data_IF_997225849576
#
_entry.id   IF_997225849576
#
_cell.length_a   1.000
_cell.length_b   1.000
_cell.length_c   1.000
_cell.angle_alpha   90.00
_cell.angle_beta   90.00
_cell.angle_gamma   90.00
#
_symmetry.space_group_name_H-M   'P 1'
#
loop_
_entity.id
_entity.type
_entity.pdbx_description
1 polymer ?
#
# COMPACT_ATOMS: atom_id res chain seq x y z
N UNK A 1 34.95 -5.19 31.86
CA UNK A 1 34.89 -3.92 31.24
C UNK A 1 35.59 -4.38 30.14
N UNK A 2 34.51 -3.88 29.05
CA UNK A 2 34.74 -4.11 27.43
C UNK A 2 33.75 -3.51 26.97
N UNK A 3 34.20 -2.56 26.37
CA UNK A 3 33.65 -1.99 25.52
C UNK A 3 34.29 -1.71 24.18
N UNK A 4 33.97 -2.68 23.30
CA UNK A 4 34.29 -2.77 21.87
C UNK A 4 33.03 -1.98 20.98
N UNK A 5 33.78 -0.69 20.64
CA UNK A 5 33.63 -0.06 19.56
C UNK A 5 32.95 -0.80 18.17
N UNK A 6 31.50 -0.92 18.11
CA UNK A 6 30.92 -1.29 16.76
C UNK A 6 31.38 -0.20 16.09
N UNK A 7 31.92 -0.72 14.75
CA UNK A 7 31.94 -0.12 13.58
C UNK A 7 30.88 0.35 12.87
N UNK A 8 30.64 2.02 12.71
CA UNK A 8 29.59 2.12 11.60
C UNK A 8 29.12 1.48 11.05
N UNK A 9 28.17 0.89 10.36
CA UNK A 9 27.76 0.75 9.46
C UNK A 9 27.01 2.01 8.87
N UNK A 10 27.47 2.31 7.85
CA UNK A 10 27.00 3.48 7.24
C UNK A 10 25.89 2.78 6.42
N UNK A 11 24.63 3.13 7.01
CA UNK A 11 23.29 2.51 6.61
C UNK A 11 23.28 3.79 4.99
N UNK A 12 22.72 2.61 3.99
CA UNK A 12 22.61 3.20 3.10
C UNK A 12 21.15 3.96 2.90
N UNK A 13 20.79 4.25 4.37
CA UNK A 13 19.57 5.35 4.48
C UNK A 13 19.38 6.25 2.95
N UNK A 14 18.46 7.33 2.18
CA UNK A 14 19.12 8.18 1.52
C UNK A 14 19.02 9.36 3.37
N UNK A 15 19.66 10.27 2.80
CA UNK A 15 19.92 11.56 3.67
C UNK A 15 18.50 12.35 4.02
N UNK A 16 17.45 12.02 3.41
CA UNK A 16 16.52 12.58 3.78
C UNK A 16 15.13 12.01 3.86
N UNK A 17 14.75 11.03 4.81
CA UNK A 17 13.63 10.20 4.85
C UNK A 17 13.03 11.39 6.14
N UNK A 18 11.88 11.70 6.15
CA UNK A 18 11.06 12.52 6.74
C UNK A 18 11.47 11.34 8.18
N UNK A 19 11.26 12.66 9.72
CA UNK A 19 11.60 11.92 10.65
C UNK A 19 10.75 11.11 11.24
N UNK A 20 9.35 10.90 11.10
CA UNK A 20 8.06 10.39 11.07
C UNK A 20 8.10 8.73 10.39
N UNK A 21 9.21 8.74 9.32
CA UNK A 21 9.44 7.58 8.57
C UNK A 21 10.30 6.75 8.45
N UNK A 22 11.34 7.21 9.33
CA UNK A 22 12.54 6.66 9.69
C UNK A 22 13.19 5.66 10.21
N UNK A 23 11.49 5.88 11.47
CA UNK A 23 11.49 4.16 12.16
C UNK A 23 10.53 2.99 11.58
N UNK A 24 10.19 3.32 10.51
CA UNK A 24 9.62 2.35 9.43
C UNK A 24 9.96 1.87 8.34
N UNK A 25 11.77 2.42 8.40
CA UNK A 25 12.57 2.18 7.37
C UNK A 25 13.62 1.29 7.89
N UNK A 26 13.95 -0.08 6.71
CA UNK A 26 14.74 -0.95 7.06
C UNK A 26 15.82 -0.35 5.96
N UNK A 27 16.66 0.00 5.84
CA UNK A 27 17.52 0.12 5.67
C UNK A 27 18.52 -0.94 5.00
N UNK A 28 18.64 -1.89 5.19
CA UNK A 28 19.33 -3.23 5.10
C UNK A 28 18.29 -4.12 3.61
N UNK A 29 17.01 -3.80 3.69
CA UNK A 29 16.26 -4.29 2.47
C UNK A 29 17.15 -3.17 1.23
N UNK A 30 17.18 -2.20 1.03
CA UNK A 30 16.92 -1.17 0.39
C UNK A 30 17.88 -1.01 -1.08
N UNK A 31 18.72 -1.95 -1.63
CA UNK A 31 20.04 -1.96 -2.35
C UNK A 31 19.17 -2.25 -3.73
N UNK A 32 19.02 -1.73 -4.47
CA UNK A 32 18.76 -2.22 -6.45
C UNK A 32 19.81 -1.19 -6.77
N UNK A 33 20.22 -1.89 -8.14
CA UNK A 33 20.94 -0.57 -9.13
C UNK A 33 20.23 0.32 -9.74
N UNK A 34 20.90 1.33 -9.32
CA UNK A 34 19.83 2.53 -10.03
C UNK A 34 18.92 3.44 -9.29
N UNK A 35 18.94 3.41 -7.83
CA UNK A 35 18.97 4.67 -6.44
C UNK A 35 17.72 5.10 -7.18
N UNK A 36 16.72 4.67 -7.18
CA UNK A 36 15.15 4.94 -6.81
C UNK A 36 14.47 4.10 -6.46
N UNK A 37 13.75 4.68 -5.21
CA UNK A 37 13.10 3.83 -4.36
C UNK A 37 11.51 4.82 -3.87
N UNK A 38 10.94 3.46 -4.32
CA UNK A 38 9.65 4.00 -3.35
C UNK A 38 8.63 3.53 -2.27
N UNK A 39 8.07 4.65 -1.48
CA UNK A 39 7.43 4.19 0.04
C UNK A 39 5.88 4.29 -0.32
N UNK A 40 4.91 3.48 0.10
CA UNK A 40 3.90 3.74 0.31
C UNK A 40 2.52 3.59 1.55
N UNK A 41 2.42 4.83 2.01
CA UNK A 41 1.73 4.65 3.01
C UNK A 41 0.45 5.07 2.38
N UNK A 42 -1.09 3.92 3.89
CA UNK A 42 -2.01 4.27 3.20
C UNK A 42 -3.10 4.49 4.82
N UNK A 43 -3.91 5.46 4.81
CA UNK A 43 -4.74 5.31 6.05
C UNK A 43 -5.86 6.14 5.69
N UNK A 44 -7.04 5.53 6.39
CA UNK A 44 -8.41 5.41 5.98
C UNK A 44 -9.23 5.13 6.84
N UNK A 45 -10.82 4.82 6.71
CA UNK A 45 -11.69 4.51 7.38
C UNK A 45 -13.14 3.75 6.16
N UNK A 46 -13.58 2.83 7.25
CA UNK A 46 -14.34 2.68 6.15
C UNK A 46 -16.09 3.24 7.52
N UNK A 47 -17.32 3.42 6.92
CA UNK A 47 -18.66 3.63 7.70
C UNK A 47 -19.58 2.39 7.67
N UNK A 48 -20.30 2.77 8.45
CA UNK A 48 -21.57 2.18 8.33
C UNK A 48 -22.84 1.96 7.60
N UNK A 49 -22.08 2.58 6.22
CA UNK A 49 -22.95 2.64 4.64
C UNK A 49 -22.42 1.38 3.73
N UNK A 50 -21.34 1.08 3.95
CA UNK A 50 -20.56 -0.04 3.31
C UNK A 50 -19.86 1.46 2.31
N UNK A 51 -19.50 1.95 3.06
CA UNK A 51 -18.39 3.34 1.86
C UNK A 51 -16.88 3.31 2.56
N UNK A 52 -15.76 3.31 1.59
CA UNK A 52 -14.26 3.30 2.34
C UNK A 52 -14.25 4.73 1.80
N UNK A 53 -13.13 5.17 2.63
CA UNK A 53 -12.36 6.35 1.86
C UNK A 53 -11.03 6.00 2.26
N UNK A 54 -9.79 6.24 1.66
CA UNK A 54 -8.12 6.35 2.28
C UNK A 54 -7.91 7.50 1.57
N UNK A 55 -6.67 7.42 2.14
CA UNK A 55 -5.50 8.81 1.32
C UNK A 55 -3.61 7.92 1.37
N UNK A 56 -3.19 7.94 0.46
CA UNK A 56 -2.52 7.48 0.12
C UNK A 56 -1.10 8.23 -0.66
N UNK A 57 -0.64 7.81 0.55
CA UNK A 57 0.93 8.99 0.26
C UNK A 57 2.18 8.15 -0.52
N UNK A 58 2.38 8.00 -1.45
CA UNK A 58 3.79 7.59 -2.20
C UNK A 58 4.89 8.48 -2.56
N UNK A 59 5.93 8.25 -1.64
CA UNK A 59 6.98 9.13 -1.60
C UNK A 59 7.97 8.44 -2.52
N UNK A 60 8.55 9.38 -3.60
CA UNK A 60 9.57 8.95 -4.29
C UNK A 60 11.09 9.58 -3.63
N UNK A 61 11.97 8.57 -3.55
CA UNK A 61 13.64 8.98 -3.22
C UNK A 61 14.50 8.46 -4.33
N UNK A 62 14.93 9.62 -4.97
CA UNK A 62 16.31 9.28 -5.78
C UNK A 62 17.42 10.01 -5.60
N UNK A 63 19.02 9.64 -6.07
CA UNK A 63 20.05 10.12 -5.84
C UNK A 63 20.08 11.62 -5.27
N UNK A 64 19.23 12.16 -6.37
CA UNK A 64 19.56 14.03 -6.18
C UNK A 64 17.96 14.51 -6.06
N UNK A 65 16.93 13.83 -5.52
CA UNK A 65 15.59 14.19 -5.33
C UNK A 65 14.34 13.49 -4.51
N UNK A 66 13.85 13.97 -3.97
CA UNK A 66 12.84 13.42 -3.50
C UNK A 66 11.38 14.05 -3.90
N UNK A 67 10.25 13.37 -3.81
CA UNK A 67 9.08 13.71 -4.20
C UNK A 67 8.01 12.89 -3.94
N UNK A 68 6.87 13.05 -3.56
CA UNK A 68 5.83 12.86 -2.98
C UNK A 68 4.17 13.41 -4.06
N UNK A 69 3.76 12.15 -4.25
CA UNK A 69 2.06 12.15 -4.58
C UNK A 69 1.19 11.38 -3.53
N UNK A 70 -0.08 12.02 -3.26
CA UNK A 70 -0.86 12.11 -2.44
C UNK A 70 -2.27 11.59 -3.72
N UNK A 71 -2.41 10.32 -3.24
CA UNK A 71 -4.18 9.91 -4.40
C UNK A 71 -5.55 10.12 -2.97
N UNK A 72 -6.17 10.11 -3.23
CA UNK A 72 -7.72 10.03 -2.41
C UNK A 72 -8.35 8.87 -3.41
N UNK A 73 -8.77 7.91 -2.30
CA UNK A 73 -9.58 6.31 -2.80
C UNK A 73 -10.79 7.06 -2.06
N UNK A 74 -11.69 6.27 -2.79
CA UNK A 74 -13.45 6.49 -2.52
C UNK A 74 -13.88 5.05 -2.68
N UNK A 75 -14.84 4.89 -2.31
CA UNK A 75 -15.68 3.59 -2.96
C UNK A 75 -16.76 2.84 -2.19
N UNK A 76 -17.35 2.00 -2.87
CA UNK A 76 -18.03 1.24 -1.93
C UNK A 76 -17.83 -0.60 -1.96
N UNK A 77 -18.29 -1.43 -0.72
CA UNK A 77 -18.18 -2.54 -0.77
C UNK A 77 -18.65 -3.08 -1.97
N UNK A 78 -17.97 -4.02 -2.60
CA UNK A 78 -17.85 -5.03 -3.27
C UNK A 78 -18.91 -6.25 -3.32
N UNK A 79 -19.89 -6.83 -4.52
CA UNK A 79 -20.62 -7.68 -3.61
C UNK A 79 -19.58 -8.91 -3.99
N UNK A 80 -18.69 -9.10 -4.53
CA UNK A 80 -17.69 -9.75 -6.01
C UNK A 80 -16.97 -10.34 -4.59
N UNK A 81 -16.80 -12.30 -4.56
CA UNK A 81 -16.35 -12.86 -4.16
C UNK A 81 -15.06 -12.79 -4.06
N UNK A 82 -13.88 -12.23 -2.92
CA UNK A 82 -13.05 -12.26 -2.61
C UNK A 82 -12.21 -13.20 -3.18
N UNK A 83 -12.31 -14.35 -3.24
CA UNK A 83 -11.78 -15.63 -4.03
C UNK A 83 -11.19 -15.34 -5.17
N UNK A 84 -12.32 -14.62 -6.20
CA UNK A 84 -12.08 -14.14 -7.31
C UNK A 84 -10.77 -13.52 -7.81
N UNK A 85 -10.39 -12.79 -7.33
CA UNK A 85 -8.89 -12.07 -6.69
C UNK A 85 -7.75 -13.08 -6.08
N UNK A 86 -8.04 -13.97 -6.15
CA UNK A 86 -7.03 -15.05 -5.20
C UNK A 86 -6.25 -14.63 -3.75
N UNK A 87 -7.66 -13.91 -3.34
CA UNK A 87 -7.30 -13.79 -2.02
C UNK A 87 -7.92 -14.08 -1.07
N UNK A 88 -7.56 -15.58 -0.70
CA UNK A 88 -9.24 -16.69 -0.15
C UNK A 88 -9.53 -16.36 1.37
N UNK A 89 -8.53 -15.43 1.41
CA UNK A 89 -9.06 -14.93 3.55
C UNK A 89 -9.46 -13.59 3.60
N UNK A 90 -9.34 -12.80 2.55
CA UNK A 90 -10.26 -11.87 2.01
C UNK A 90 -11.43 -11.58 2.79
N UNK A 91 -12.28 -11.18 3.44
CA UNK A 91 -13.38 -11.23 3.70
C UNK A 91 -13.88 -9.46 2.84
N UNK A 92 -13.53 -8.45 2.74
CA UNK A 92 -14.31 -7.62 2.11
C UNK A 92 -13.40 -7.12 0.65
N UNK A 93 -13.90 -7.11 -0.09
CA UNK A 93 -13.41 -6.30 -1.23
C UNK A 93 -14.46 -5.08 -1.76
N UNK A 94 -13.65 -3.43 -2.21
CA UNK A 94 -14.12 -2.65 -1.75
C UNK A 94 -13.72 -2.66 -3.99
N UNK A 95 -15.05 -2.00 -4.67
CA UNK A 95 -14.59 -1.00 -5.47
C UNK A 95 -14.17 0.43 -4.88
N UNK A 96 -13.45 1.08 -5.57
CA UNK A 96 -12.70 2.27 -5.44
C UNK A 96 -12.05 2.78 -6.73
N UNK A 97 -11.89 3.89 -6.40
CA UNK A 97 -11.20 5.49 -7.70
C UNK A 97 -10.21 5.69 -6.57
N UNK A 98 -9.31 5.48 -7.45
CA UNK A 98 -8.27 6.42 -7.25
C UNK A 98 -8.13 8.01 -7.78
N UNK A 99 -8.09 8.97 -7.28
CA UNK A 99 -7.93 10.26 -7.92
C UNK A 99 -7.10 10.34 -7.04
N UNK A 100 -5.38 11.47 -8.59
CA UNK A 100 -4.88 12.17 -7.65
C UNK A 100 -5.09 13.88 -7.31
N UNK A 101 -4.41 14.13 -6.49
CA UNK A 101 -4.66 15.42 -5.78
C UNK A 101 -4.06 16.47 -6.69
N UNK A 102 -4.64 16.95 -7.71
CA UNK A 102 -3.92 17.90 -8.24
C UNK A 102 -2.92 18.68 -8.07
N UNK A 103 -1.62 18.56 -8.67
CA UNK A 103 -0.37 19.82 -7.78
C UNK A 103 0.48 18.86 -7.27
N UNK A 104 0.50 17.77 -7.37
CA UNK A 104 1.91 16.62 -6.93
C UNK A 104 2.01 15.41 -8.16
N UNK A 105 2.47 15.24 -8.78
CA UNK A 105 2.98 14.44 -10.05
C UNK A 105 4.03 14.47 -10.24
N UNK A 106 5.06 13.57 -9.28
CA UNK A 106 5.84 12.81 -9.85
C UNK A 106 6.98 12.67 -10.90
N UNK A 107 6.00 12.94 -12.00
CA UNK A 107 6.33 12.41 -13.23
C UNK A 107 6.36 11.11 -13.35
N UNK A 108 5.91 10.32 -12.52
CA UNK A 108 5.68 8.68 -12.89
C UNK A 108 4.93 8.10 -13.41
N UNK A 109 5.01 7.19 -13.77
CA UNK A 109 3.74 6.58 -14.92
C UNK A 109 3.22 5.38 -14.05
N UNK A 110 2.36 6.19 -13.21
CA UNK A 110 1.74 5.08 -11.95
C UNK A 110 0.41 3.57 -12.63
N UNK A 111 0.62 3.66 -13.83
CA UNK A 111 0.14 2.75 -14.20
C UNK A 111 1.00 1.22 -14.38
N UNK A 112 2.00 1.59 -14.37
CA UNK A 112 3.43 0.61 -14.20
C UNK A 112 3.77 0.02 -12.99
N UNK A 113 2.80 1.06 -12.00
CA UNK A 113 3.29 0.80 -10.68
C UNK A 113 2.08 0.03 -10.19
N UNK A 114 0.49 0.32 -10.19
CA UNK A 114 -0.32 -0.69 -9.97
C UNK A 114 -0.62 -1.68 -10.68
N UNK A 115 0.09 -1.90 -12.24
CA UNK A 115 -0.06 -3.24 -12.68
C UNK A 115 1.53 -3.59 -13.74
N UNK A 116 2.16 -3.93 -12.89
CA UNK A 116 3.77 -4.30 -13.79
C UNK A 116 3.11 -5.04 -14.65
N UNK A 117 4.25 -4.70 -15.92
CA UNK A 117 4.02 -4.96 -17.07
C UNK A 117 2.81 -4.45 -18.02
N UNK A 118 2.23 -3.49 -17.80
CA UNK A 118 1.38 -2.58 -18.32
C UNK A 118 1.47 -1.37 -18.20
N UNK A 119 2.74 -0.79 -19.32
CA UNK A 119 3.15 0.43 -19.94
C UNK A 119 1.86 1.14 -19.60
N UNK A 120 0.83 1.29 -20.42
CA UNK A 120 -0.27 1.75 -21.31
C UNK A 120 -1.30 2.29 -20.24
N UNK A 121 -1.80 2.44 -18.90
CA UNK A 121 -2.28 2.35 -18.20
C UNK A 121 -2.17 3.79 -17.81
N UNK A 122 -2.65 4.60 -18.29
CA UNK A 122 -2.94 6.27 -17.99
C UNK A 122 -4.05 6.77 -17.18
N UNK A 123 -3.99 7.28 -15.74
CA UNK A 123 -5.08 7.43 -14.49
C UNK A 123 -6.05 8.03 -15.43
N UNK A 124 -7.06 8.84 -14.37
CA UNK A 124 -7.73 8.20 -13.46
C UNK A 124 -7.90 6.63 -13.11
N UNK A 125 -7.37 6.10 -11.73
CA UNK A 125 -7.74 4.48 -12.16
C UNK A 125 -9.20 3.83 -10.96
N UNK A 126 -9.44 3.18 -11.89
CA UNK A 126 -10.32 2.36 -10.54
C UNK A 126 -10.13 0.82 -10.88
N UNK A 127 -10.98 0.10 -9.82
CA UNK A 127 -10.54 -1.05 -9.38
C UNK A 127 -11.15 -1.57 -8.09
N UNK A 128 -10.18 -2.17 -7.90
CA UNK A 128 -10.46 -2.62 -6.24
C UNK A 128 -9.60 -2.67 -5.29
N UNK A 129 -10.04 -3.16 -3.87
CA UNK A 129 -9.05 -2.85 -2.57
C UNK A 129 -9.02 -4.25 -1.57
N UNK A 130 -8.52 -5.13 -1.54
CA UNK A 130 -8.77 -6.35 -0.67
C UNK A 130 -8.00 -5.80 0.83
N UNK A 131 -9.03 -6.11 2.13
CA UNK A 131 -8.78 -6.06 3.31
C UNK A 131 -8.60 -6.93 3.48
N UNK A 132 -7.34 -8.01 4.21
CA UNK A 132 -7.72 -9.06 4.86
C UNK A 132 -7.11 -9.09 6.25
N UNK A 133 -7.96 -8.99 7.12
CA UNK A 133 -7.57 -9.10 8.96
C UNK A 133 -7.79 -10.55 9.51
N UNK A 134 -7.61 -11.61 8.25
CA UNK A 134 -7.71 -13.12 8.77
C UNK A 134 -6.24 -13.81 8.30
N UNK A 135 -6.16 -14.94 9.60
CA UNK A 135 -5.30 -15.56 9.53
C UNK A 135 -5.67 -16.93 8.11
N UNK A 136 -4.24 -17.00 7.23
CA UNK A 136 -4.52 -17.52 6.10
C UNK A 136 -4.89 -19.46 6.78
N UNK A 137 -4.67 -19.66 7.85
CA UNK A 137 -4.03 -21.22 8.70
C UNK A 137 -5.51 -21.47 8.92
N UNK A 138 -6.44 -20.48 9.25
CA UNK A 138 -7.91 -21.06 10.20
C UNK A 138 -8.92 -19.71 9.68
N UNK A 139 -8.69 -19.25 9.10
CA UNK A 139 -9.69 -18.09 8.94
C UNK A 139 -10.11 -17.28 10.19
N UNK A 140 -9.67 -17.25 11.28
CA UNK A 140 -9.58 -16.35 12.52
C UNK A 140 -9.35 -15.18 12.32
N UNK A 141 -9.78 -13.97 12.98
CA UNK A 141 -9.42 -12.37 12.90
C UNK A 141 -7.69 -12.41 13.78
N UNK A 142 -7.13 -11.95 12.97
CA UNK A 142 -5.66 -11.65 13.79
C UNK A 142 -5.50 -11.05 14.97
N UNK A 143 -5.15 -11.72 16.03
CA UNK A 143 -5.51 -11.05 17.30
C UNK A 143 -4.87 -9.70 17.50
N UNK A 144 -3.43 -9.58 16.71
CA UNK A 144 -2.53 -8.19 16.61
C UNK A 144 -3.33 -6.90 15.82
N UNK A 145 -4.42 -7.27 15.15
CA UNK A 145 -4.92 -6.19 14.27
C UNK A 145 -4.34 -6.13 13.22
N UNK A 146 -3.69 -7.10 12.31
CA UNK A 146 -2.57 -6.97 11.48
C UNK A 146 -3.78 -7.29 10.07
N UNK A 147 -3.30 -6.16 9.37
CA UNK A 147 -4.35 -6.17 7.80
C UNK A 147 -3.32 -6.42 6.74
N UNK A 148 -3.43 -7.37 5.87
CA UNK A 148 -3.01 -7.66 4.21
C UNK A 148 -3.63 -6.93 3.70
N UNK A 149 -2.97 -5.92 2.92
CA UNK A 149 -3.81 -5.18 1.72
C UNK A 149 -3.16 -5.22 0.27
N UNK A 150 -4.39 -5.76 -0.05
CA UNK A 150 -4.21 -6.01 -2.20
C UNK A 150 -5.06 -4.82 -2.99
N UNK A 151 -4.78 -4.65 -3.81
CA UNK A 151 -5.14 -3.65 -4.78
C UNK A 151 -5.12 -4.00 -6.28
N UNK A 152 -6.37 -4.47 -7.14
CA UNK A 152 -6.31 -4.62 -8.46
C UNK A 152 -6.83 -3.51 -9.53
N UNK A 153 -6.11 -3.45 -10.49
CA UNK A 153 -6.89 -2.39 -10.95
C UNK A 153 -7.72 -2.50 -12.56
N UNK A 154 -8.53 -1.98 -13.09
CA UNK A 154 -9.50 -2.33 -14.17
C UNK A 154 -9.06 -1.25 -15.16
N UNK A 155 -8.41 -2.48 -16.35
CA UNK A 155 -7.57 -1.72 -18.32
C UNK A 155 -8.88 -2.04 -18.89
N UNK A 156 -9.85 -0.83 -19.20
CA UNK A 156 -10.96 -1.58 -20.63
C UNK A 156 -11.73 -2.47 -20.07
N UNK A 157 -12.30 -2.77 -18.70
CA UNK A 157 -12.80 -3.86 -17.92
C UNK A 157 -12.58 -4.86 -17.94
N UNK A 158 -11.27 -5.09 -17.90
CA UNK A 158 -10.16 -6.57 -17.70
C UNK A 158 -9.45 -6.18 -16.13
N UNK A 159 -10.04 -7.14 -15.36
CA UNK A 159 -9.05 -6.74 -14.21
C UNK A 159 -7.68 -6.84 -14.59
N UNK A 160 -6.70 -6.29 -14.27
CA UNK A 160 -5.37 -6.45 -13.93
C UNK A 160 -4.99 -6.58 -12.80
N UNK A 161 -4.07 -7.61 -11.88
CA UNK A 161 -3.81 -8.06 -10.64
C UNK A 161 -2.46 -7.11 -10.34
N UNK A 162 -2.15 -6.51 -9.35
CA UNK A 162 -1.29 -6.13 -8.43
C UNK A 162 -0.60 -7.18 -7.70
N UNK A 163 0.35 -7.19 -8.21
CA UNK A 163 1.26 -8.22 -7.86
C UNK A 163 1.89 -7.86 -6.21
N UNK A 164 1.80 -6.26 -6.07
CA UNK A 164 2.47 -5.90 -4.74
C UNK A 164 0.97 -5.66 -3.77
N UNK A 165 1.63 -6.13 -2.40
CA UNK A 165 0.65 -5.48 -1.07
C UNK A 165 1.40 -4.92 -0.16
N UNK A 166 0.37 -4.78 0.41
CA UNK A 166 0.77 -3.60 1.75
C UNK A 166 0.48 -4.35 3.15
N UNK A 167 1.40 -3.93 4.27
CA UNK A 167 0.84 -4.64 5.94
C UNK A 167 0.63 -3.77 6.47
N UNK A 168 -0.75 -3.70 7.55
CA UNK A 168 -0.63 -2.88 8.04
C UNK A 168 -1.63 -3.23 9.44
N UNK A 169 -2.22 -2.36 10.06
CA UNK A 169 -2.76 -2.41 11.51
C UNK A 169 -4.60 -1.79 11.00
N UNK A 170 -5.85 -2.56 11.28
CA UNK A 170 -7.11 -2.38 11.22
C UNK A 170 -7.68 -2.41 12.39
N UNK A 171 -8.24 -1.23 12.63
CA UNK A 171 -8.55 -0.87 14.56
C UNK A 171 -10.09 -1.01 14.10
N UNK A 172 -10.57 -2.04 14.79
CA UNK A 172 -12.27 -2.15 14.96
C UNK A 172 -12.20 -1.12 16.24
N UNK A 173 -13.42 -0.21 15.86
CA UNK A 173 -14.25 1.12 16.40
C UNK A 173 -15.68 0.78 16.93
N UNK A 174 -15.86 -0.63 16.34
CA UNK A 174 -17.05 -1.05 16.68
C UNK A 174 -17.25 -2.73 17.50
N UNK A 175 -17.70 -3.23 18.67
CA UNK A 175 -17.98 -4.61 18.85
C UNK A 175 -18.67 -5.38 18.36
N UNK A 176 -19.70 -4.92 17.08
CA UNK A 176 -20.15 -5.86 16.42
C UNK A 176 -19.20 -6.25 15.08
N UNK A 177 -19.64 -8.07 14.78
CA UNK A 177 -18.81 -7.91 13.22
C UNK A 177 -18.92 -7.46 11.96
N UNK A 178 -17.80 -6.44 11.83
CA UNK A 178 -18.13 -5.96 10.46
C UNK A 178 -16.86 -5.70 9.82
N UNK A 179 -16.63 -4.84 8.88
CA UNK A 179 -15.30 -4.23 8.38
C UNK A 179 -14.55 -3.33 9.06
N UNK A 180 -13.10 -3.78 9.50
CA UNK A 180 -12.54 -2.91 10.40
C UNK A 180 -12.96 -1.11 9.86
N UNK A 181 -13.46 -0.14 11.20
CA UNK A 181 -13.88 0.98 10.95
C UNK A 181 -12.67 2.17 10.54
N UNK A 182 -10.96 2.06 10.56
CA UNK A 182 -9.97 2.53 10.52
C UNK A 182 -8.58 1.38 10.39
N UNK A 183 -8.31 1.92 9.02
CA UNK A 183 -6.84 1.51 8.16
C UNK A 183 -5.98 2.66 8.62
N UNK A 184 -4.92 1.35 8.38
CA UNK A 184 -3.55 1.97 8.58
C UNK A 184 -2.67 1.15 8.19
N UNK A 185 -1.87 1.48 6.67
CA UNK A 185 -0.83 0.51 5.99
C UNK A 185 0.52 1.40 5.76
N UNK A 186 1.64 0.43 6.02
CA UNK A 186 2.52 0.68 4.73
C UNK A 186 2.77 -0.33 4.02
N UNK A 187 3.28 -0.02 2.31
CA UNK A 187 3.94 -1.02 1.93
C UNK A 187 5.39 -0.34 1.27
N UNK A 188 6.35 -1.59 1.05
CA UNK A 188 7.62 -1.07 0.28
C UNK A 188 7.30 -1.93 -1.24
N UNK A 189 7.62 -0.91 -1.80
CA UNK A 189 7.29 -0.99 -3.29
C UNK A 189 8.92 -1.36 -3.92
N UNK A 190 8.79 -2.62 -4.41
CA UNK A 190 9.83 -2.99 -5.71
C UNK A 190 9.97 -3.16 -6.76
N UNK A 191 9.75 -1.90 -7.35
CA UNK A 191 9.43 -1.95 -9.00
C UNK A 191 10.53 -2.56 -9.17
N UNK A 192 10.75 -3.67 -10.46
CA UNK A 192 11.34 -4.63 -10.45
C UNK A 192 13.04 -3.75 -10.93
N UNK A 193 14.31 -4.02 -10.11
CA UNK A 193 15.37 -3.16 -10.02
C UNK A 193 16.69 -4.16 -11.15
N UNK A 194 16.11 -4.77 -12.16
CA UNK A 194 16.84 -4.96 -13.06
C UNK A 194 16.92 -4.44 -14.48
#
# INVERSE_FOLDING_TARGET
>A
EGEGEGEGETSDCPESVPAEYRDTWDCTASTCPGGTIVYHYGSGSSDSTDQISVTEKWYLFSESSSCMDVWDLSGERSPIDPTTFGAPGAETVWEVEWTLQTGNACGVAWGGLFAPGFEGLEGPFSGFIQLDTHSELDNSRNEDNAVLVSADVLDDGRLVHNVNFARGTATPMSTEDGPPERYEWVSEIRIDCD
#
